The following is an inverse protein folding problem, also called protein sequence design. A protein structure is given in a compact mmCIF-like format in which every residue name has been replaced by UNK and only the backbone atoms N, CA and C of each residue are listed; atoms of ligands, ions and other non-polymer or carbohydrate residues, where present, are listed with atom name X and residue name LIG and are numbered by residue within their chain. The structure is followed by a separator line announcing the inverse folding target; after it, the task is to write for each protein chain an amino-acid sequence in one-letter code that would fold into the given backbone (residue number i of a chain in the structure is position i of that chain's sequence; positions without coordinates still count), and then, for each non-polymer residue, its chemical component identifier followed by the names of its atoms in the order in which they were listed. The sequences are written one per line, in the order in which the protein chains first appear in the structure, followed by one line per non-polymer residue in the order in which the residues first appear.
data_IF_134272211905
#
_entry.id   IF_134272211905
#
_cell.length_a   1.000
_cell.length_b   1.000
_cell.length_c   1.000
_cell.angle_alpha   90.00
_cell.angle_beta   90.00
_cell.angle_gamma   90.00
#
_symmetry.space_group_name_H-M   'P 1'
#
loop_
_entity.id
_entity.type
_entity.pdbx_description
1 polymer ?
#
# COMPACT_ATOMS: atom_id res chain seq x y z
N UNK A 1 -8.25 -3.78 -1.42
CA UNK A 1 -8.43 -4.30 -2.18
C UNK A 1 -8.32 -5.73 -1.96
N UNK A 2 -7.05 -6.31 -2.02
CA UNK A 2 -6.34 -6.94 -1.63
C UNK A 2 -6.81 -7.89 -0.02
N UNK A 3 -6.71 -7.01 0.84
CA UNK A 3 -7.09 -7.31 2.20
C UNK A 3 -7.96 -8.59 2.16
N UNK A 4 -9.43 -8.48 1.17
CA UNK A 4 -10.15 -9.42 1.53
C UNK A 4 -9.97 -11.02 0.87
N UNK A 5 -8.72 -10.67 0.48
CA UNK A 5 -8.09 -12.22 -0.58
C UNK A 5 -7.25 -12.79 0.21
N UNK A 6 -6.49 -11.94 1.32
CA UNK A 6 -4.96 -12.47 2.30
C UNK A 6 -5.60 -13.34 2.86
N UNK A 7 -5.28 -14.51 3.28
CA UNK A 7 -5.65 -15.25 4.60
C UNK A 7 -5.94 -14.93 6.16
N UNK A 8 -7.03 -14.96 6.17
CA UNK A 8 -7.64 -14.11 7.64
C UNK A 8 -6.73 -14.70 8.58
N UNK A 9 -6.24 -15.98 8.54
CA UNK A 9 -5.04 -16.06 9.67
C UNK A 9 -3.84 -15.15 9.71
N UNK A 10 -3.42 -15.11 8.58
CA UNK A 10 -2.01 -14.08 8.07
C UNK A 10 -2.84 -12.36 8.41
N UNK A 11 -3.37 -12.11 8.22
CA UNK A 11 -4.18 -10.68 8.97
C UNK A 11 -4.10 -10.87 9.67
N UNK A 12 -4.98 -11.77 10.93
CA UNK A 12 -5.00 -11.86 11.98
C UNK A 12 -3.50 -11.47 12.46
N UNK A 13 -3.04 -12.53 12.02
CA UNK A 13 -0.98 -12.62 12.76
C UNK A 13 -0.41 -10.67 12.74
N UNK A 14 -0.70 -10.26 11.46
CA UNK A 14 0.15 -9.06 11.34
C UNK A 14 -0.87 -8.05 12.09
N UNK A 15 -2.14 -7.86 12.48
CA UNK A 15 -2.67 -7.60 13.25
C UNK A 15 -1.91 -7.65 14.64
N UNK A 16 -2.09 -8.81 15.26
CA UNK A 16 -1.42 -8.85 16.89
C UNK A 16 0.02 -8.58 16.73
N UNK A 17 1.12 -8.81 15.59
CA UNK A 17 2.06 -7.98 15.29
C UNK A 17 2.53 -6.66 15.67
N UNK A 18 1.47 -5.93 15.13
CA UNK A 18 1.38 -4.38 14.90
C UNK A 18 1.15 -4.13 16.74
N UNK A 19 0.07 -5.00 17.34
CA UNK A 19 -0.03 -4.74 18.89
C UNK A 19 0.94 -4.89 19.55
N UNK A 20 1.29 -5.66 19.58
CA UNK A 20 2.96 -6.01 19.76
C UNK A 20 3.67 -5.23 19.94
N UNK A 21 3.99 -4.80 18.93
CA UNK A 21 5.37 -3.49 18.91
C UNK A 21 4.86 -2.74 19.40
N UNK A 22 3.80 -1.85 19.03
CA UNK A 22 3.51 -0.64 19.54
C UNK A 22 2.89 -0.37 21.14
N UNK A 23 2.71 -1.78 21.86
CA UNK A 23 1.97 -1.95 23.00
C UNK A 23 3.30 -3.10 24.21
N UNK A 24 3.85 -3.49 23.11
CA UNK A 24 4.57 -4.63 23.85
C UNK A 24 3.97 -5.97 24.68
N UNK A 25 2.50 -5.48 24.54
CA UNK A 25 1.72 -6.49 25.37
C UNK A 25 0.19 -6.36 25.20
N UNK A 26 -0.11 -7.76 24.99
CA UNK A 26 -1.58 -8.18 24.62
C UNK A 26 -2.12 -8.93 25.81
N UNK A 27 -3.36 -8.50 26.00
CA UNK A 27 -4.27 -9.30 26.89
C UNK A 27 -5.07 -10.26 25.85
N UNK A 28 -4.77 -11.95 25.81
CA UNK A 28 -5.41 -12.54 24.91
C UNK A 28 -7.10 -12.75 25.54
N UNK A 29 -7.14 -12.67 26.29
CA UNK A 29 -8.53 -12.37 26.49
C UNK A 29 -9.63 -11.47 25.89
N UNK A 30 -9.20 -10.46 26.59
CA UNK A 30 -9.52 -8.99 25.47
C UNK A 30 -9.66 -9.20 23.79
N UNK A 31 -8.15 -9.63 23.35
CA UNK A 31 -8.36 -9.46 21.89
C UNK A 31 -8.84 -10.62 21.40
N UNK A 32 -9.04 -11.83 21.96
CA UNK A 32 -9.89 -13.07 21.31
C UNK A 32 -11.59 -12.59 21.44
N UNK A 33 -11.96 -11.73 22.18
CA UNK A 33 -13.48 -11.14 22.15
C UNK A 33 -13.32 -10.27 20.69
N UNK A 34 -12.32 -9.37 21.03
CA UNK A 34 -12.31 -8.58 20.01
C UNK A 34 -12.14 -8.85 18.52
N UNK A 35 -11.46 -9.77 17.75
CA UNK A 35 -11.42 -10.43 16.79
C UNK A 35 -12.52 -11.39 16.78
N UNK A 36 -13.31 -11.89 17.57
CA UNK A 36 -14.48 -12.85 17.18
C UNK A 36 -13.78 -14.01 17.07
N UNK A 37 -12.77 -14.63 17.84
CA UNK A 37 -12.15 -15.80 17.87
C UNK A 37 -12.41 -16.34 19.33
N UNK A 38 -11.46 -17.63 19.62
CA UNK A 38 -11.20 -18.22 20.74
C UNK A 38 -10.04 -17.93 21.03
N UNK A 39 -9.87 -17.92 22.53
CA UNK A 39 -8.49 -17.68 23.10
C UNK A 39 -7.19 -18.33 22.84
N UNK A 40 -7.15 -19.98 22.46
CA UNK A 40 -6.85 -20.82 21.68
C UNK A 40 -6.13 -20.41 20.55
N UNK A 41 -7.08 -20.09 19.68
CA UNK A 41 -6.75 -18.79 18.56
C UNK A 41 -5.48 -17.99 18.50
N UNK A 42 -5.72 -17.49 19.19
CA UNK A 42 -4.87 -16.06 19.68
C UNK A 42 -3.80 -16.38 19.61
N UNK A 43 -3.85 -17.58 21.12
CA UNK A 43 -2.22 -17.63 21.50
C UNK A 43 -1.44 -18.99 20.51
N UNK A 44 -2.15 -19.32 19.77
CA UNK A 44 -1.67 -20.52 18.42
C UNK A 44 -0.90 -19.68 17.69
N UNK A 45 -1.73 -18.04 17.11
CA UNK A 45 -1.41 -17.00 16.11
C UNK A 45 0.14 -16.45 16.78
N UNK A 46 -0.08 -16.13 18.02
CA UNK A 46 1.05 -15.47 18.99
C UNK A 46 2.06 -16.55 18.99
N UNK A 47 2.40 -17.92 19.15
CA UNK A 47 2.89 -18.99 19.37
C UNK A 47 4.13 -18.86 17.78
N UNK A 48 2.82 -18.75 16.41
CA UNK A 48 3.56 -18.74 15.30
C UNK A 48 4.05 -17.63 14.90
N UNK A 49 3.59 -16.43 15.67
CA UNK A 49 4.40 -14.96 15.40
C UNK A 49 6.09 -15.15 15.92
N UNK A 50 5.83 -15.29 16.97
CA UNK A 50 7.18 -15.80 17.84
C UNK A 50 8.12 -16.79 17.17
N UNK A 51 7.87 -17.97 16.98
CA UNK A 51 8.71 -18.96 15.93
C UNK A 51 9.20 -17.92 14.81
N UNK A 52 7.99 -17.59 14.15
CA UNK A 52 8.82 -16.57 12.39
C UNK A 52 9.59 -15.67 12.99
N UNK A 53 9.56 -14.97 13.99
CA UNK A 53 10.28 -13.73 14.33
C UNK A 53 11.09 -13.87 15.03
N UNK A 54 11.53 -15.18 15.40
CA UNK A 54 12.21 -15.14 16.50
C UNK A 54 13.68 -14.44 16.78
N UNK A 55 14.14 -14.17 15.40
CA UNK A 55 15.56 -13.65 15.29
C UNK A 55 15.35 -11.96 15.18
N UNK A 56 13.99 -11.50 15.47
CA UNK A 56 13.39 -10.01 15.62
C UNK A 56 13.57 -10.24 16.99
N UNK A 57 13.29 -10.58 17.78
CA UNK A 57 13.00 -11.19 19.33
C UNK A 57 13.99 -10.92 20.39
N UNK A 58 14.02 -9.93 21.13
CA UNK A 58 14.69 -9.84 22.27
C UNK A 58 14.58 -10.49 23.80
N UNK A 59 13.17 -10.77 23.92
CA UNK A 59 12.66 -10.81 25.11
C UNK A 59 10.98 -11.54 25.21
N UNK A 60 10.65 -12.46 25.55
CA UNK A 60 9.21 -13.17 25.17
C UNK A 60 9.04 -13.51 26.86
N UNK A 61 7.75 -12.87 27.19
CA UNK A 61 7.00 -13.91 28.09
C UNK A 61 5.66 -13.57 28.67
N UNK A 62 5.12 -14.60 29.26
CA UNK A 62 3.73 -15.11 29.10
C UNK A 62 3.27 -15.12 30.65
N UNK A 63 2.52 -14.47 31.16
CA UNK A 63 1.85 -14.26 32.40
C UNK A 63 0.17 -14.35 32.59
N UNK A 64 -0.15 -15.33 32.52
CA UNK A 64 -1.78 -15.78 32.44
C UNK A 64 -2.49 -15.40 31.16
N UNK A 65 -2.62 -14.49 30.93
CA UNK A 65 -3.79 -13.74 29.80
C UNK A 65 -2.49 -12.78 29.01
N UNK A 66 -1.98 -12.49 29.89
CA UNK A 66 -0.90 -11.35 29.05
C UNK A 66 0.26 -12.07 28.60
N UNK A 67 0.58 -11.97 27.15
CA UNK A 67 1.74 -12.64 26.60
C UNK A 67 2.34 -11.16 26.13
N UNK A 68 4.20 -11.19 26.65
CA UNK A 68 4.47 -9.81 26.27
C UNK A 68 5.70 -10.69 25.18
N UNK A 69 6.06 -9.26 24.24
CA UNK A 69 6.68 -9.20 23.17
C UNK A 69 7.67 -8.20 23.16
N UNK A 70 8.78 -8.40 23.30
CA UNK A 70 10.49 -7.27 22.97
C UNK A 70 10.77 -7.26 21.27
N UNK A 71 10.65 -6.65 20.72
CA UNK A 71 11.61 -7.06 19.21
C UNK A 71 12.86 -5.76 19.76
N UNK A 72 13.98 -6.37 19.02
CA UNK A 72 15.09 -5.91 18.98
C UNK A 72 15.04 -4.57 18.68
N UNK A 73 15.94 -3.09 19.09
CA UNK A 73 16.65 -2.27 18.55
C UNK A 73 16.59 -2.12 17.16
N UNK A 74 16.28 -1.40 16.60
CA UNK A 74 16.25 -0.88 15.49
C UNK A 74 15.76 -1.80 13.97
N UNK A 75 14.58 -2.96 14.62
CA UNK A 75 13.51 -3.70 13.75
C UNK A 75 12.42 -2.91 13.26
N UNK A 76 11.92 -2.24 11.89
CA UNK A 76 10.54 -2.20 11.81
C UNK A 76 9.78 -2.70 11.75
N UNK A 77 8.76 -1.72 11.59
CA UNK A 77 7.28 -2.56 11.77
C UNK A 77 6.78 -2.70 10.45
N UNK A 78 7.19 -2.68 9.21
CA UNK A 78 7.39 -2.86 7.66
C UNK A 78 7.75 -4.34 7.77
N UNK A 79 9.15 -4.38 8.32
CA UNK A 79 10.12 -5.29 8.17
C UNK A 79 9.05 -6.93 8.56
N UNK A 80 8.78 -6.58 10.10
CA UNK A 80 7.70 -7.51 10.43
C UNK A 80 6.60 -7.89 9.98
N UNK A 81 5.75 -6.98 9.53
CA UNK A 81 4.58 -7.32 8.80
C UNK A 81 4.98 -8.21 7.22
N UNK A 82 6.14 -7.32 7.06
CA UNK A 82 6.30 -7.95 5.24
C UNK A 82 5.99 -9.47 5.23
N UNK A 83 7.10 -9.82 6.57
CA UNK A 83 7.33 -11.11 6.93
C UNK A 83 6.09 -11.88 6.71
N UNK A 84 5.05 -11.65 8.00
CA UNK A 84 4.22 -12.24 8.12
C UNK A 84 3.36 -11.88 6.87
N UNK A 85 3.36 -11.38 5.69
CA UNK A 85 2.43 -11.27 4.54
C UNK A 85 2.87 -11.97 3.52
N UNK A 86 4.13 -12.30 4.00
CA UNK A 86 5.21 -13.00 2.60
C UNK A 86 4.66 -14.53 2.76
N UNK A 87 3.77 -14.93 4.26
CA UNK A 87 3.35 -16.85 4.07
C UNK A 87 1.97 -16.38 3.14
N UNK A 88 1.50 -15.34 3.03
CA UNK A 88 0.01 -15.62 2.51
C UNK A 88 0.62 -15.94 0.66
N UNK A 89 -0.44 -17.78 0.52
CA UNK A 89 -0.20 -18.06 -0.86
C UNK A 89 -1.24 -17.15 -2.15
N UNK A 90 -1.86 -16.44 -1.55
CA UNK A 90 -2.55 -15.25 -2.64
C UNK A 90 -1.85 -14.47 -2.76
N UNK A 91 -1.10 -13.83 -2.02
CA UNK A 91 0.21 -12.33 -2.40
C UNK A 91 1.64 -12.82 -2.93
N UNK A 92 1.47 -14.33 -2.83
CA UNK A 92 2.69 -15.29 -3.75
C UNK A 92 2.46 -15.53 -5.21
N UNK A 93 0.69 -15.71 -4.67
CA UNK A 93 0.77 -16.53 -6.55
C UNK A 93 0.61 -14.97 -7.25
N UNK A 94 -0.07 -13.91 -7.10
CA UNK A 94 -0.61 -13.40 -7.52
C UNK A 94 1.02 -12.29 -7.89
N UNK A 95 2.72 -12.48 -6.73
CA UNK A 95 3.36 -11.54 -7.45
C UNK A 95 4.00 -12.81 -8.29
N UNK A 96 3.60 -14.11 -9.01
CA UNK A 96 4.28 -15.15 -9.64
C UNK A 96 3.53 -14.93 -10.80
N UNK A 97 1.90 -14.89 -10.76
CA UNK A 97 1.40 -13.89 -11.99
C UNK A 97 1.94 -13.01 -12.63
N UNK A 98 2.46 -12.03 -12.07
CA UNK A 98 2.98 -11.02 -12.66
C UNK A 98 4.95 -10.80 -13.20
N UNK A 99 5.88 -11.57 -11.98
CA UNK A 99 6.61 -12.79 -13.17
C UNK A 99 6.37 -13.28 -14.13
N UNK A 100 4.82 -14.04 -14.38
CA UNK A 100 4.85 -14.59 -15.67
C UNK A 100 4.31 -16.17 -15.52
N UNK A 101 4.64 -16.24 -14.36
CA UNK A 101 4.81 -17.78 -13.92
C UNK A 101 3.47 -18.49 -12.71
N UNK A 102 2.61 -18.48 -13.75
CA UNK A 102 1.22 -18.78 -13.19
C UNK A 102 0.75 -20.19 -13.95
N UNK A 103 1.35 -21.29 -14.13
CA UNK A 103 1.02 -22.43 -14.45
C UNK A 103 1.12 -23.44 -12.92
N UNK A 104 -0.02 -24.60 -13.53
CA UNK A 104 -0.19 -24.61 -12.08
C UNK A 104 0.57 -25.95 -11.77
N UNK A 105 1.71 -26.01 -12.52
CA UNK A 105 2.70 -27.00 -12.35
C UNK A 105 3.61 -26.07 -11.40
N UNK A 106 4.45 -24.89 -12.41
CA UNK A 106 5.37 -23.89 -11.59
C UNK A 106 4.94 -23.37 -10.12
N UNK A 107 3.71 -23.37 -9.97
CA UNK A 107 3.05 -23.14 -8.66
C UNK A 107 3.14 -23.78 -8.09
N UNK A 108 3.07 -25.19 -8.02
CA UNK A 108 3.43 -26.47 -7.02
C UNK A 108 4.86 -26.87 -6.67
N UNK A 109 5.73 -26.32 -7.41
CA UNK A 109 7.17 -26.91 -7.67
C UNK A 109 7.87 -25.51 -6.69
N UNK A 110 7.05 -24.00 -6.77
CA UNK A 110 7.84 -22.99 -6.00
C UNK A 110 7.75 -23.31 -4.54
N UNK A 111 5.81 -23.32 -4.57
CA UNK A 111 5.72 -23.52 -2.89
C UNK A 111 5.54 -24.92 -2.10
N UNK A 112 6.10 -25.88 -2.90
CA UNK A 112 5.98 -26.65 -2.28
C UNK A 112 4.74 -27.85 -1.98
N UNK A 113 4.12 -27.62 -2.66
CA UNK A 113 2.57 -27.73 -2.36
C UNK A 113 1.88 -28.66 -3.26
N UNK A 114 0.91 -29.11 -3.18
CA UNK A 114 0.14 -30.27 -3.55
C UNK A 114 -0.76 -29.32 -4.81
N UNK A 115 -1.29 -30.37 -6.09
CA UNK A 115 -1.45 -29.45 -7.40
C UNK A 115 -3.08 -29.10 -6.68
N UNK A 116 -3.65 -29.52 -5.57
CA UNK A 116 -5.35 -29.70 -5.37
C UNK A 116 -5.07 -28.49 -4.52
N UNK A 117 -4.48 -28.06 -3.69
CA UNK A 117 -3.89 -26.75 -2.92
C UNK A 117 -3.60 -25.65 -4.01
N UNK A 118 -2.32 -25.74 -4.89
CA UNK A 118 -2.40 -24.83 -5.77
C UNK A 118 -4.33 -24.04 -6.62
N UNK A 119 -4.96 -25.30 -7.14
CA UNK A 119 -5.84 -25.28 -7.68
C UNK A 119 -7.22 -24.22 -6.60
N UNK A 120 -6.95 -24.61 -5.79
CA UNK A 120 -7.58 -23.83 -4.64
C UNK A 120 -7.23 -22.36 -5.13
N UNK A 121 -5.48 -21.74 -4.36
CA UNK A 121 -5.14 -20.83 -4.42
C UNK A 121 -5.41 -19.86 -5.86
N UNK A 122 -5.45 -20.95 -6.68
CA UNK A 122 -5.40 -20.14 -7.68
C UNK A 122 -6.51 -19.07 -8.31
N UNK A 123 -7.70 -20.24 -7.69
CA UNK A 123 -9.22 -19.89 -7.88
C UNK A 123 -9.64 -18.60 -7.39
N UNK A 124 -8.96 -18.75 -5.87
CA UNK A 124 -8.87 -17.19 -4.98
C UNK A 124 -8.45 -16.16 -5.65
N UNK A 125 -7.19 -16.21 -6.28
CA UNK A 125 -6.81 -14.77 -7.41
C UNK A 125 -7.92 -14.80 -8.96
N UNK A 126 -8.14 -15.67 -9.39
CA UNK A 126 -9.17 -15.78 -10.35
C UNK A 126 -10.04 -14.87 -9.77
N UNK A 127 -10.91 -14.98 -8.89
CA UNK A 127 -12.05 -14.71 -8.07
C UNK A 127 -11.69 -12.85 -7.73
N UNK A 128 -10.38 -12.82 -7.47
CA UNK A 128 -10.15 -11.39 -6.96
C UNK A 128 -9.89 -10.84 -8.48
N UNK A 129 -8.95 -11.42 -9.36
CA UNK A 129 -9.65 -10.18 -10.97
C UNK A 129 -10.64 -10.45 -11.13
N UNK A 130 -11.79 -11.43 -11.35
CA UNK A 130 -13.31 -11.40 -11.44
C UNK A 130 -14.11 -10.04 -10.70
N UNK A 131 -13.65 -9.86 -9.26
CA UNK A 131 -14.37 -8.70 -8.32
C UNK A 131 -14.12 -8.11 -9.08
N UNK A 132 -12.65 -7.54 -9.03
CA UNK A 132 -11.88 -6.76 -9.74
C UNK A 132 -12.36 -5.87 -11.30
N UNK A 133 -13.09 -7.19 -12.50
CA UNK A 133 -13.23 -6.75 -13.39
C UNK A 133 -12.32 -6.62 -14.67
N UNK A 134 -11.35 -7.53 -13.91
CA UNK A 134 -9.91 -7.29 -15.12
C UNK A 134 -9.91 -8.92 -15.57
N UNK A 135 -11.16 -9.85 -15.20
CA UNK A 135 -11.10 -10.80 -15.86
C UNK A 135 -12.52 -10.73 -17.40
N UNK A 136 -11.72 -11.20 -18.33
CA UNK A 136 -12.98 -10.63 -19.69
C UNK A 136 -12.75 -11.93 -20.39
N UNK A 137 -13.50 -12.60 -21.06
CA UNK A 137 -13.53 -13.60 -22.24
C UNK A 137 -12.08 -14.59 -21.75
N UNK A 138 -12.62 -15.32 -20.34
CA UNK A 138 -11.19 -16.12 -19.85
C UNK A 138 -9.57 -15.52 -19.90
N UNK A 139 -9.18 -14.18 -20.61
CA UNK A 139 -8.29 -13.36 -20.44
C UNK A 139 -8.18 -12.53 -19.28
N UNK A 140 -6.91 -12.09 -18.35
CA UNK A 140 -7.07 -11.17 -17.37
C UNK A 140 -6.41 -10.27 -18.21
N UNK A 141 -7.21 -8.55 -18.20
CA UNK A 141 -6.57 -7.74 -18.95
C UNK A 141 -6.61 -6.83 -17.30
N UNK A 142 -5.68 -6.16 -17.11
CA UNK A 142 -5.60 -5.00 -16.49
C UNK A 142 -5.02 -3.97 -16.58
N UNK A 143 -5.97 -2.74 -16.48
CA UNK A 143 -5.62 -1.48 -16.90
C UNK A 143 -3.97 -1.32 -16.12
N UNK A 144 -3.23 -0.32 -16.90
CA UNK A 144 -1.85 -0.32 -16.52
C UNK A 144 -1.73 0.11 -15.32
N UNK A 145 -2.45 1.44 -15.12
CA UNK A 145 -2.57 1.88 -13.96
C UNK A 145 -2.71 1.12 -12.98
N UNK A 146 -3.61 0.19 -13.02
CA UNK A 146 -4.09 -0.72 -11.75
C UNK A 146 -2.49 -1.78 -12.09
N UNK A 147 -2.29 -2.51 -12.84
CA UNK A 147 -0.93 -3.27 -12.84
C UNK A 147 0.21 -2.45 -11.87
N UNK A 148 0.41 -1.28 -12.59
CA UNK A 148 1.75 -0.27 -11.38
C UNK A 148 1.03 -0.38 -9.64
N UNK A 149 0.04 -0.02 -9.58
CA UNK A 149 -0.83 -0.26 -7.84
C UNK A 149 -0.72 -1.34 -7.31
N UNK A 150 -1.02 -2.40 -8.64
CA UNK A 150 -1.00 -3.75 -7.66
C UNK A 150 0.31 -4.03 -7.49
N UNK A 151 1.61 -3.97 -8.58
CA UNK A 151 2.88 -4.33 -7.80
C UNK A 151 3.45 -3.29 -7.00
N UNK A 152 3.09 -2.06 -6.34
CA UNK A 152 3.12 -1.42 -4.98
C UNK A 152 2.62 -1.48 -4.57
N UNK A 153 1.77 -2.25 -4.16
CA UNK A 153 1.13 -2.72 -3.36
C UNK A 153 1.30 -4.14 -2.77
N UNK A 154 2.41 -5.16 -4.20
CA UNK A 154 2.94 -6.03 -3.32
C UNK A 154 4.53 -5.66 -3.24
N UNK A 155 5.28 -4.81 -3.61
CA UNK A 155 6.18 -4.25 -2.88
C UNK A 155 5.91 -3.62 -1.13
N UNK A 156 4.79 -2.99 -0.86
CA UNK A 156 4.18 -2.67 0.38
C UNK A 156 4.02 -4.05 1.40
N UNK A 157 3.16 -5.50 1.02
CA UNK A 157 2.63 -6.45 1.41
C UNK A 157 3.69 -7.41 1.66
N UNK A 158 4.94 -7.36 0.81
CA UNK A 158 5.52 -8.71 0.65
C UNK A 158 7.24 -8.34 0.35
N UNK A 159 7.46 -7.25 -0.09
CA UNK A 159 8.52 -6.24 -0.43
C UNK A 159 9.12 -7.26 -1.68
N UNK A 160 8.04 -6.83 -2.75
CA UNK A 160 8.65 -7.07 -4.32
C UNK A 160 9.61 -6.44 -4.81
N UNK A 161 10.42 -7.53 -4.57
CA UNK A 161 12.02 -6.76 -5.53
C UNK A 161 12.17 -6.50 -7.11
N UNK A 162 10.70 -6.68 -8.08
CA UNK A 162 10.69 -6.31 -9.06
C UNK A 162 10.88 -4.76 -9.96
N UNK A 163 11.74 -4.82 -10.91
CA UNK A 163 12.08 -3.42 -11.23
C UNK A 163 12.74 -2.83 -10.55
N UNK A 164 13.25 -3.42 -9.21
CA UNK A 164 14.32 -2.49 -8.52
C UNK A 164 15.53 -2.13 -9.62
N UNK A 165 15.90 -0.65 -9.28
CA UNK A 165 16.56 0.23 -9.94
C UNK A 165 17.95 -0.02 -9.35
N UNK A 166 19.25 -0.58 -9.87
CA UNK A 166 20.85 -0.59 -9.24
C UNK A 166 21.44 0.59 -9.48
N UNK A 167 20.98 2.03 -10.33
CA UNK A 167 21.68 2.58 -10.63
C UNK A 167 21.25 3.46 -9.74
N UNK A 168 22.54 3.98 -9.07
CA UNK A 168 22.22 4.93 -8.17
C UNK A 168 22.14 6.40 -8.62
N UNK A 169 22.13 6.62 -9.55
CA UNK A 169 21.95 8.38 -10.19
C UNK A 169 20.25 8.30 -10.20
N UNK A 170 19.87 6.86 -10.69
CA UNK A 170 18.46 7.14 -10.63
C UNK A 170 17.43 7.37 -9.35
N UNK A 171 18.32 6.39 -8.42
CA UNK A 171 18.08 6.30 -6.71
C UNK A 171 17.78 8.09 -6.55
N UNK A 172 19.32 8.29 -6.96
CA UNK A 172 19.57 9.55 -6.29
C UNK A 172 18.41 10.81 -6.55
N UNK A 173 18.21 10.76 -8.07
CA UNK A 173 17.16 11.75 -8.83
C UNK A 173 15.75 11.42 -7.99
N UNK A 174 15.48 9.92 -7.57
CA UNK A 174 14.15 10.11 -7.27
C UNK A 174 13.79 10.84 -5.49
N UNK A 175 15.36 10.14 -5.24
CA UNK A 175 15.36 11.17 -3.63
C UNK A 175 15.51 12.94 -4.28
N UNK A 176 16.14 13.25 -4.47
CA UNK A 176 16.10 14.81 -4.74
C UNK A 176 14.42 15.07 -5.55
N UNK A 177 13.74 14.34 -6.33
CA UNK A 177 12.49 14.69 -6.51
C UNK A 177 11.35 14.83 -4.97
N UNK A 178 12.12 13.40 -4.51
CA UNK A 178 10.89 13.69 -3.24
C UNK A 178 11.01 14.81 -2.48
N UNK A 179 12.42 15.67 -2.09
CA UNK A 179 13.35 16.74 -1.51
C UNK A 179 12.67 17.67 -1.67
N UNK A 180 12.33 17.74 -3.59
CA UNK A 180 12.01 19.00 -3.99
C UNK A 180 10.56 19.46 -3.65
N UNK A 181 9.47 18.08 -3.44
CA UNK A 181 8.18 18.27 -3.47
C UNK A 181 7.92 19.09 -1.85
N UNK A 182 8.87 17.33 -0.65
CA UNK A 182 8.73 18.04 0.41
C UNK A 182 9.16 19.79 0.78
N UNK A 183 10.00 20.28 0.31
CA UNK A 183 10.54 21.66 0.05
C UNK A 183 10.10 22.65 -0.47
N UNK A 184 9.12 22.60 -1.67
CA UNK A 184 8.20 23.46 -2.21
C UNK A 184 6.62 23.37 -2.36
N UNK A 185 6.37 21.98 -1.79
CA UNK A 185 4.86 22.03 -1.41
C UNK A 185 4.24 22.00 0.31
N UNK A 186 4.78 22.94 1.01
CA UNK A 186 4.20 23.30 2.12
C UNK A 186 4.95 22.33 3.64
N UNK A 187 6.19 22.35 2.84
CA UNK A 187 7.15 21.85 3.63
C UNK A 187 6.43 20.24 4.57
N UNK A 188 5.66 19.65 3.46
CA UNK A 188 5.37 18.40 3.63
C UNK A 188 6.81 17.29 4.25
N UNK A 189 6.42 16.26 4.94
CA UNK A 189 7.92 15.28 5.41
C UNK A 189 7.03 13.96 5.11
N UNK A 190 7.55 13.14 4.40
CA UNK A 190 6.92 11.71 4.24
C UNK A 190 7.70 11.01 5.20
N UNK A 191 7.14 10.02 5.65
CA UNK A 191 7.73 8.52 6.09
C UNK A 191 8.80 8.31 5.44
N UNK A 192 9.75 7.21 6.34
CA UNK A 192 10.79 6.76 5.13
C UNK A 192 10.04 5.57 4.70
N UNK A 193 9.05 5.19 5.30
CA UNK A 193 7.99 3.66 4.40
C UNK A 193 7.36 4.92 3.65
N UNK A 194 7.02 5.79 3.42
CA UNK A 194 6.22 6.21 2.17
C UNK A 194 7.19 7.04 1.40
N UNK A 195 8.52 7.34 1.61
CA UNK A 195 9.72 8.00 0.45
C UNK A 195 9.86 6.67 -0.17
N UNK A 196 10.05 5.36 0.92
CA UNK A 196 10.39 4.04 0.27
C UNK A 196 9.67 3.97 -1.02
N UNK A 197 8.49 3.90 -0.60
CA UNK A 197 6.89 3.67 -1.72
C UNK A 197 6.96 4.29 -2.95
N UNK A 198 7.32 5.86 -2.53
CA UNK A 198 7.43 6.96 -3.83
C UNK A 198 8.52 6.69 -4.55
N UNK A 199 9.62 5.99 -4.56
CA UNK A 199 10.89 5.61 -4.83
C UNK A 199 10.77 4.21 -5.59
N UNK A 200 10.09 3.27 -5.25
CA UNK A 200 9.29 1.86 -5.75
C UNK A 200 8.31 2.06 -6.79
N UNK A 201 7.86 2.99 -6.58
CA UNK A 201 6.69 3.15 -7.67
C UNK A 201 7.12 4.10 -9.11
N UNK A 202 8.61 4.75 -8.70
CA UNK A 202 9.01 5.61 -10.34
C UNK A 202 9.49 4.28 -10.52
N UNK A 203 10.39 3.42 -10.09
CA UNK A 203 11.37 2.54 -10.19
C UNK A 203 10.01 1.32 -11.51
N UNK A 204 9.07 1.59 -10.50
CA UNK A 204 7.82 0.30 -11.92
C UNK A 204 7.55 1.62 -12.68
N UNK A 205 7.41 2.35 -13.05
CA UNK A 205 6.77 3.24 -13.71
C UNK A 205 8.46 2.64 -14.84
N UNK A 206 9.39 3.08 -14.15
CA UNK A 206 10.65 2.76 -15.34
C UNK A 206 10.88 1.80 -15.99
N UNK A 207 10.40 0.27 -15.28
CA UNK A 207 10.86 -0.56 -15.43
C UNK A 207 9.52 -0.84 -16.42
N UNK A 208 8.41 -0.17 -16.61
CA UNK A 208 7.11 -0.64 -17.15
C UNK A 208 6.50 0.52 -18.17
N UNK A 209 7.78 1.34 -18.71
CA UNK A 209 8.12 2.40 -20.07
C UNK A 209 7.34 2.03 -21.22
N UNK A 210 7.42 0.54 -21.63
CA UNK A 210 7.16 -0.24 -22.34
C UNK A 210 5.71 -0.27 -22.52
N UNK A 211 4.70 -0.10 -21.42
CA UNK A 211 3.06 -0.12 -21.50
C UNK A 211 2.88 1.31 -21.08
N UNK A 212 1.93 1.96 -22.12
CA UNK A 212 1.49 3.13 -22.08
C UNK A 212 0.70 3.01 -21.00
N UNK A 213 0.53 3.93 -19.96
CA UNK A 213 -0.76 4.69 -19.82
C UNK A 213 -1.41 5.42 -19.92
N UNK A 214 -2.53 4.97 -20.19
CA UNK A 214 -3.98 6.09 -20.47
C UNK A 214 -4.83 5.80 -19.52
N UNK A 215 -5.08 7.78 -19.31
CA UNK A 215 -5.59 8.72 -18.65
C UNK A 215 -6.64 9.07 -19.13
N UNK A 216 -8.07 9.43 -19.09
CA UNK A 216 -8.90 10.22 -19.61
C UNK A 216 -8.86 11.55 -19.67
N UNK A 217 -9.42 12.43 -20.74
CA UNK A 217 -9.11 13.61 -20.39
C UNK A 217 -9.48 14.51 -19.04
N UNK A 218 -10.60 14.33 -18.89
CA UNK A 218 -11.06 15.26 -17.64
C UNK A 218 -10.41 14.75 -16.30
N UNK A 219 -9.97 13.35 -15.81
CA UNK A 219 -9.05 13.36 -14.98
C UNK A 219 -7.42 14.03 -15.15
N UNK A 220 -7.28 13.93 -16.49
CA UNK A 220 -6.04 14.88 -16.52
C UNK A 220 -6.07 16.48 -16.40
N UNK A 221 -7.00 16.76 -16.49
CA UNK A 221 -7.29 18.45 -16.66
C UNK A 221 -7.83 18.55 -15.16
N UNK A 222 -8.59 17.54 -14.07
CA UNK A 222 -8.61 17.52 -12.63
C UNK A 222 -7.24 17.03 -12.14
N UNK A 223 -6.12 16.76 -12.53
CA UNK A 223 -4.95 16.80 -12.26
C UNK A 223 -4.07 17.77 -12.04
N UNK A 224 -4.28 18.53 -13.76
CA UNK A 224 -3.54 19.66 -13.94
C UNK A 224 -4.27 20.70 -13.09
N UNK A 225 -5.38 20.57 -12.47
CA UNK A 225 -5.53 22.17 -11.79
C UNK A 225 -4.84 22.40 -10.82
N UNK A 226 -4.37 21.05 -10.12
CA UNK A 226 -4.01 20.83 -8.68
C UNK A 226 -2.57 21.29 -8.37
N UNK A 227 -2.26 22.49 -7.24
CA UNK A 227 -0.71 22.98 -7.13
C UNK A 227 0.15 21.52 -6.69
N UNK A 228 -0.34 20.20 -6.05
CA UNK A 228 0.60 19.60 -5.69
C UNK A 228 1.00 18.77 -7.58
N UNK A 229 0.52 19.09 -8.51
CA UNK A 229 0.69 18.31 -9.58
C UNK A 229 1.61 18.89 -10.23
N UNK A 230 1.23 20.92 -10.25
CA UNK A 230 2.87 21.59 -10.77
C UNK A 230 3.96 21.05 -10.61
N UNK A 231 3.80 21.03 -8.82
CA UNK A 231 5.09 20.76 -8.09
C UNK A 231 5.82 19.61 -8.52
N UNK A 232 5.09 18.40 -8.75
CA UNK A 232 5.36 17.03 -9.37
C UNK A 232 6.01 17.00 -10.66
N UNK A 233 5.63 18.20 -11.46
CA UNK A 233 5.72 17.91 -13.11
C UNK A 233 7.33 18.64 -12.90
N UNK A 234 7.04 19.68 -11.87
CA UNK A 234 8.27 20.77 -12.11
C UNK A 234 9.34 20.21 -11.53
N UNK A 235 9.79 19.43 -10.42
CA UNK A 235 10.42 18.49 -10.16
C UNK A 235 11.14 17.18 -10.91
N UNK A 236 10.24 16.89 -11.60
CA UNK A 236 10.08 15.61 -12.48
C UNK A 236 11.48 16.39 -13.65
N UNK A 237 10.91 17.47 -14.45
CA UNK A 237 11.28 18.79 -15.08
C UNK A 237 12.77 18.65 -14.62
N UNK A 238 12.88 18.86 -14.03
CA UNK A 238 14.37 18.62 -13.37
C UNK A 238 15.34 17.88 -13.01
N UNK A 239 15.02 16.66 -13.24
CA UNK A 239 15.29 15.01 -12.95
C UNK A 239 15.26 14.25 -14.25
N UNK A 240 14.87 15.22 -15.64
CA UNK A 240 14.60 14.23 -16.57
C UNK A 240 15.78 13.74 -17.49
N UNK A 241 16.80 13.93 -16.98
CA UNK A 241 17.93 13.15 -17.04
C UNK A 241 18.37 12.03 -16.86
N UNK A 242 17.73 12.17 -15.97
CA UNK A 242 18.15 10.47 -14.61
C UNK A 242 17.07 9.54 -14.85
N UNK A 243 15.71 10.47 -14.96
CA UNK A 243 14.46 9.58 -14.92
C UNK A 243 14.19 9.72 -16.37
N UNK A 244 14.26 8.16 -17.09
CA UNK A 244 13.59 8.16 -18.35
C UNK A 244 11.92 7.49 -18.19
N UNK A 245 11.22 8.40 -18.21
CA UNK A 245 9.85 8.21 -18.12
C UNK A 245 8.84 8.88 -19.62
N UNK A 246 7.90 8.62 -19.64
CA UNK A 246 7.18 8.26 -20.60
C UNK A 246 6.08 10.12 -20.07
N UNK A 247 5.34 10.86 -20.62
CA UNK A 247 4.76 11.72 -20.52
C UNK A 247 3.43 11.52 -19.82
N UNK A 248 2.90 10.28 -20.01
CA UNK A 248 1.44 9.93 -18.97
C UNK A 248 2.05 9.75 -17.71
N UNK A 249 3.13 9.76 -17.53
CA UNK A 249 3.93 8.88 -15.94
C UNK A 249 3.81 9.81 -15.23
N UNK A 250 3.89 11.37 -15.14
CA UNK A 250 3.66 12.16 -14.51
C UNK A 250 2.39 12.15 -13.93
N UNK A 251 1.15 11.45 -14.37
CA UNK A 251 0.17 11.58 -13.37
C UNK A 251 0.25 10.45 -11.97
N UNK A 252 0.55 9.31 -13.13
CA UNK A 252 1.12 8.43 -11.95
C UNK A 252 2.23 8.51 -10.78
N UNK A 253 2.84 9.07 -11.24
CA UNK A 253 3.90 9.84 -10.10
C UNK A 253 3.24 10.89 -9.16
N UNK A 254 2.44 11.78 -9.76
CA UNK A 254 1.70 12.94 -8.89
C UNK A 254 0.72 11.67 -8.20
N UNK A 255 -0.01 10.93 -8.66
CA UNK A 255 -0.85 9.94 -7.62
C UNK A 255 -0.15 9.24 -6.66
N UNK A 256 1.10 9.41 -6.37
CA UNK A 256 2.23 8.39 -5.62
C UNK A 256 1.95 9.42 -4.80
N UNK A 257 2.72 10.69 -4.75
CA UNK A 257 2.52 12.00 -3.98
C UNK A 257 1.38 12.00 -3.25
N UNK A 258 0.44 12.29 -3.85
CA UNK A 258 -0.82 12.63 -3.26
C UNK A 258 -1.68 11.35 -2.20
N UNK A 259 -1.27 10.48 -2.37
CA UNK A 259 -2.04 9.03 -1.51
C UNK A 259 -0.82 8.78 -0.59
N UNK A 260 0.18 9.31 -0.13
CA UNK A 260 0.54 8.76 0.82
C UNK A 260 0.54 9.81 1.51
N UNK A 261 1.14 8.99 3.26
CA UNK A 261 1.02 9.99 4.58
C UNK A 261 2.15 11.18 4.35
N UNK A 262 1.79 12.30 5.22
CA UNK A 262 2.68 12.84 5.02
C UNK A 262 2.37 14.03 6.88
N UNK A 263 3.17 14.63 7.05
CA UNK A 263 3.08 15.32 8.33
C UNK A 263 3.94 16.96 7.49
N UNK A 264 3.97 18.00 8.58
CA UNK A 264 4.35 19.21 8.73
C UNK A 264 5.07 19.30 9.61
N UNK A 265 5.84 20.67 9.07
CA UNK A 265 6.72 21.09 10.45
C UNK A 265 6.27 22.19 11.14
N UNK A 266 4.91 22.79 10.83
CA UNK A 266 4.19 23.54 11.81
C UNK A 266 2.62 23.01 11.62
N UNK A 267 1.99 23.65 12.21
CA UNK A 267 0.49 23.36 12.02
C UNK A 267 -0.30 24.44 11.37
N UNK A 268 0.20 25.22 11.19
CA UNK A 268 0.03 26.67 9.89
C UNK A 268 -0.18 26.06 8.69
N UNK A 269 1.33 25.44 8.56
CA UNK A 269 1.44 24.83 7.13
C UNK A 269 0.04 23.67 6.81
N UNK A 270 0.51 22.61 8.18
CA UNK A 270 -0.52 21.29 7.61
C UNK A 270 -2.23 22.26 7.50
N UNK A 271 -2.34 23.81 8.16
CA UNK A 271 -3.74 24.08 7.96
C UNK A 271 -3.67 24.89 6.64
N UNK A 272 -2.73 25.00 6.06
CA UNK A 272 -2.97 25.43 4.61
C UNK A 272 -2.59 24.56 3.70
N UNK A 273 -2.55 23.78 3.93
CA UNK A 273 -2.19 22.43 3.23
C UNK A 273 -3.44 21.55 3.30
N UNK A 274 -4.00 21.64 3.72
CA UNK A 274 -5.44 20.82 4.38
C UNK A 274 -6.20 22.20 3.47
N UNK A 275 -6.65 23.65 3.42
CA UNK A 275 -7.11 24.19 3.33
C UNK A 275 -7.59 24.11 1.39
N UNK A 276 -6.10 24.15 1.27
CA UNK A 276 -5.93 23.92 -0.84
C UNK A 276 -5.65 22.60 -1.19
N UNK A 277 -5.82 21.46 -0.56
CA UNK A 277 -6.30 19.95 -0.52
C UNK A 277 -7.55 20.31 -0.70
N UNK A 278 -8.66 20.27 0.39
CA UNK A 278 -9.67 20.54 0.88
C UNK A 278 -10.47 21.15 -0.27
N UNK A 279 -10.07 22.53 -0.37
CA UNK A 279 -10.86 23.58 -1.57
C UNK A 279 -10.63 22.39 -2.86
N UNK A 280 -9.05 22.06 -3.37
CA UNK A 280 -9.13 21.59 -4.77
C UNK A 280 -9.71 19.94 -4.87
N UNK A 281 -9.61 19.18 -3.91
CA UNK A 281 -10.23 17.81 -4.13
C UNK A 281 -11.95 17.76 -3.73
N UNK A 282 -11.96 18.24 -2.89
CA UNK A 282 -13.59 18.17 -2.45
C UNK A 282 -14.29 19.24 -2.78
N UNK A 283 -14.29 20.51 -2.59
CA UNK A 283 -15.18 21.91 -2.85
C UNK A 283 -14.98 22.00 -4.52
N UNK A 284 -14.17 21.84 -5.20
CA UNK A 284 -14.10 21.84 -6.60
C UNK A 284 -14.52 20.47 -7.42
N UNK A 285 -14.79 19.66 -6.90
CA UNK A 285 -15.47 18.40 -7.10
C UNK A 285 -16.75 17.97 -6.88
N UNK A 286 -17.65 17.70 -8.22
CA UNK A 286 -19.02 17.82 -8.30
C UNK A 286 -19.38 16.48 -7.88
N UNK A 287 -18.50 15.43 -8.34
CA UNK A 287 -19.20 13.94 -8.10
C UNK A 287 -19.34 13.78 -6.89
N UNK A 288 -18.03 15.02 -5.94
CA UNK A 288 -18.24 14.89 -4.23
C UNK A 288 -19.31 15.43 -3.49
N UNK A 289 -19.48 16.61 -4.64
CA UNK A 289 -21.27 17.52 -3.96
C UNK A 289 -21.77 16.41 -3.57
N UNK A 290 -22.41 16.08 -4.93
CA UNK A 290 -23.14 15.49 -5.20
C UNK A 290 -23.63 14.37 -4.36
N UNK A 291 -22.16 13.49 -4.07
CA UNK A 291 -22.09 12.13 -2.55
C UNK A 291 -22.47 13.08 -1.62
N UNK A 292 -22.05 13.96 -1.19
CA UNK A 292 -21.94 14.86 0.66
C UNK A 292 -23.66 14.99 0.11
N UNK A 293 -24.58 15.50 -0.38
CA UNK A 293 -25.49 15.88 -0.70
C UNK A 293 -26.66 14.56 -0.95
N UNK A 294 -26.03 13.13 -0.87
CA UNK A 294 -27.05 12.16 -1.08
C UNK A 294 -26.78 11.57 0.43
N UNK A 295 -25.47 11.62 1.16
CA UNK A 295 -25.29 11.12 2.32
C UNK A 295 -26.00 11.95 3.30
N UNK A 296 -26.33 13.25 3.38
CA UNK A 296 -26.73 14.38 4.49
C UNK A 296 -28.35 14.12 3.67
N UNK A 297 -28.59 13.68 2.74
CA UNK A 297 -30.23 13.39 2.41
C UNK A 297 -30.43 12.27 3.47
N UNK A 298 -29.57 11.09 3.14
CA UNK A 298 -30.04 9.93 4.22
C UNK A 298 -29.79 10.06 5.44
N UNK A 299 -29.04 10.82 6.10
CA UNK A 299 -28.60 10.97 7.14
C UNK A 299 -29.54 12.03 8.27
N UNK A 300 -30.37 12.92 7.00
CA UNK A 300 -31.53 13.67 7.98
C UNK A 300 -31.03 14.18 9.20
N UNK A 301 -29.80 15.15 8.88
CA UNK A 301 -29.03 15.82 9.56
C UNK A 301 -28.60 17.39 8.53
N UNK A 302 -29.83 18.48 8.70
CA UNK A 302 -28.61 19.63 8.43
C UNK A 302 -27.41 19.93 8.83
N UNK A 303 -26.33 18.93 8.25
CA UNK A 303 -25.09 19.16 8.38
C UNK A 303 -24.46 20.47 7.54
N UNK A 304 -24.68 21.89 8.85
CA UNK A 304 -24.15 22.71 8.39
C UNK A 304 -22.72 22.82 8.71
N UNK A 305 -22.11 22.99 7.19
CA UNK A 305 -20.10 22.98 6.72
C UNK A 305 -19.39 23.45 8.00
N UNK A 306 -19.50 23.49 9.31
CA UNK A 306 -19.14 24.20 10.40
C UNK A 306 -17.32 23.43 10.18
N UNK A 307 -17.00 22.91 9.43
CA UNK A 307 -15.81 22.59 9.62
C UNK A 307 -14.44 23.66 8.74
N UNK A 308 -14.83 25.11 8.60
CA UNK A 308 -13.77 26.03 8.94
C UNK A 308 -14.21 27.45 10.00
#
# INVERSE_FOLDING_TARGET
MLENYIERNISRKVYLCEQLFEFQEIDIEYIAKMLGVTMPTVLHDLESITECLEYCIEDIKREKHIYRVIFKHGIELSELTQFLYGQSYFLKFLSYYFRGQFTSTELSDLEFISLSKVYTIKKTVLDFFKANSYLRNKQIIIPEFDVRNLLLSLVRYINWEGYENKNHQVIDACHQLIDFVETHFFKRRYSEEDRFLIVRGIEIAIGRKEYPLYFDEEDKKSAEKKPLFHIVSQGLAEQKEHLDIQEEDVYYIFSLFNTRNYTNENMELLKKDFEVVYTSFIENTPCLHELIEKIVTRIDKNCKNDFI
#
